data_IF_579082326500
#
_entry.id   IF_579082326500
#
_cell.length_a   1.000
_cell.length_b   1.000
_cell.length_c   1.000
_cell.angle_alpha   90.00
_cell.angle_beta   90.00
_cell.angle_gamma   90.00
#
_symmetry.space_group_name_H-M   'P 1'
#
loop_
_entity.id
_entity.type
_entity.pdbx_description
1 polymer ?
#
# COMPACT_ATOMS: atom_id res chain seq x y z
N UNK A 1 -32.34 -18.11 -4.76
CA UNK A 1 -31.63 -17.70 -5.75
C UNK A 1 -29.78 -17.97 -5.20
N UNK A 2 -30.09 -18.64 -4.19
CA UNK A 2 -28.56 -19.51 -3.78
C UNK A 2 -28.20 -20.55 -4.86
N UNK A 3 -28.75 -21.24 -5.05
CA UNK A 3 -29.00 -22.48 -5.53
C UNK A 3 -28.80 -22.89 -6.75
N UNK A 4 -28.55 -22.27 -7.73
CA UNK A 4 -28.03 -22.01 -8.61
C UNK A 4 -26.68 -21.57 -9.17
N UNK A 5 -25.77 -21.63 -8.23
CA UNK A 5 -24.28 -20.78 -8.20
C UNK A 5 -23.20 -21.60 -8.65
N UNK A 6 -23.27 -23.14 -8.60
CA UNK A 6 -22.23 -24.25 -8.84
C UNK A 6 -21.22 -24.47 -8.31
N UNK A 7 -20.53 -25.46 -8.58
CA UNK A 7 -18.93 -25.58 -7.91
C UNK A 7 -18.17 -24.41 -8.06
N UNK A 8 -18.15 -23.87 -9.34
CA UNK A 8 -17.47 -22.29 -10.24
C UNK A 8 -17.93 -21.39 -9.24
N UNK A 9 -19.03 -20.88 -9.19
CA UNK A 9 -19.30 -19.78 -8.42
C UNK A 9 -18.91 -19.42 -7.00
N UNK A 10 -19.43 -20.80 -6.40
CA UNK A 10 -19.29 -21.40 -4.90
C UNK A 10 -17.22 -20.71 -4.63
N UNK A 11 -16.33 -21.02 -5.47
CA UNK A 11 -15.06 -21.01 -5.53
C UNK A 11 -14.75 -19.65 -5.80
N UNK A 12 -15.46 -18.76 -6.90
CA UNK A 12 -14.98 -17.24 -6.76
C UNK A 12 -15.89 -16.28 -5.59
N UNK A 13 -16.94 -16.96 -5.53
CA UNK A 13 -17.13 -16.30 -4.10
C UNK A 13 -16.23 -16.32 -2.61
N UNK A 14 -15.46 -17.80 -2.68
CA UNK A 14 -13.92 -18.05 -1.59
C UNK A 14 -13.60 -16.93 -1.51
N UNK A 15 -12.88 -16.99 -3.48
CA UNK A 15 -11.51 -16.26 -3.50
C UNK A 15 -11.79 -14.48 -3.17
N UNK A 16 -12.96 -14.44 -3.72
CA UNK A 16 -13.64 -12.86 -3.78
C UNK A 16 -13.86 -12.20 -2.08
N UNK A 17 -14.49 -13.15 -0.92
CA UNK A 17 -13.87 -13.07 0.59
C UNK A 17 -12.64 -13.16 0.96
N UNK A 18 -11.68 -13.98 0.76
CA UNK A 18 -10.64 -14.01 1.08
C UNK A 18 -9.41 -12.59 0.80
N UNK A 19 -10.08 -11.90 -0.62
CA UNK A 19 -9.16 -11.00 -0.72
C UNK A 19 -9.62 -9.70 -0.04
N UNK A 20 -11.12 -9.57 0.14
CA UNK A 20 -11.61 -8.95 0.55
C UNK A 20 -10.95 -8.68 2.58
N UNK A 21 -10.91 -10.00 2.96
CA UNK A 21 -10.63 -9.95 4.35
C UNK A 21 -8.68 -9.45 4.54
N UNK A 22 -8.62 -10.39 3.91
CA UNK A 22 -6.82 -9.89 3.43
C UNK A 22 -7.09 -7.94 3.12
N UNK A 23 -7.74 -7.19 2.76
CA UNK A 23 -7.72 -5.95 2.94
C UNK A 23 -8.01 -5.47 4.06
N UNK A 24 -9.13 -5.68 4.32
CA UNK A 24 -9.48 -5.24 5.80
C UNK A 24 -8.65 -5.60 6.99
N UNK A 25 -7.99 -6.79 7.41
CA UNK A 25 -6.80 -7.01 7.95
C UNK A 25 -5.87 -6.15 7.88
N UNK A 26 -5.90 -5.93 6.58
CA UNK A 26 -4.17 -4.88 6.58
C UNK A 26 -4.99 -3.00 6.73
N UNK A 27 -6.26 -3.10 7.05
CA UNK A 27 -7.08 -1.39 6.79
C UNK A 27 -6.19 -0.87 8.30
N UNK A 28 -6.60 0.13 8.28
CA UNK A 28 -6.41 1.01 9.65
C UNK A 28 -4.59 0.96 10.48
N UNK A 29 -3.79 0.56 10.16
CA UNK A 29 -2.41 0.49 10.60
C UNK A 29 -1.84 1.75 10.86
N UNK A 30 -2.18 2.88 10.82
CA UNK A 30 -2.02 4.52 11.07
C UNK A 30 -1.07 5.34 10.06
N UNK A 31 0.10 6.23 10.18
CA UNK A 31 0.21 6.62 9.14
C UNK A 31 1.80 7.58 10.02
N UNK A 32 2.64 7.42 8.96
CA UNK A 32 4.25 7.66 9.61
C UNK A 32 4.63 9.38 8.68
N UNK A 33 5.04 9.89 9.89
CA UNK A 33 5.82 11.36 9.50
C UNK A 33 7.07 11.53 9.35
N UNK A 34 7.33 11.94 8.18
CA UNK A 34 9.00 11.85 7.69
C UNK A 34 9.16 13.30 7.84
N UNK A 35 10.71 13.66 8.33
CA UNK A 35 11.43 14.94 7.33
C UNK A 35 12.81 13.97 7.04
N UNK A 36 13.26 15.53 5.30
CA UNK A 36 14.34 15.01 5.25
C UNK A 36 15.40 15.67 5.75
N UNK A 37 16.30 15.45 6.49
CA UNK A 37 17.45 16.31 7.04
C UNK A 37 17.99 17.64 6.35
N UNK A 38 18.02 17.12 5.22
CA UNK A 38 18.69 18.41 4.19
C UNK A 38 17.89 19.31 3.92
N UNK A 39 17.09 18.97 3.52
CA UNK A 39 15.83 20.08 2.84
C UNK A 39 14.90 20.21 3.82
N UNK A 40 14.75 19.91 4.57
CA UNK A 40 13.41 20.27 5.69
C UNK A 40 12.23 19.72 4.53
N UNK A 41 11.91 19.29 4.11
CA UNK A 41 10.53 18.43 3.35
C UNK A 41 9.77 17.50 4.41
N UNK A 42 8.68 17.75 4.30
CA UNK A 42 7.77 17.17 5.43
C UNK A 42 6.90 16.10 3.96
N UNK A 43 6.98 14.59 4.71
CA UNK A 43 6.09 13.99 3.96
C UNK A 43 5.31 12.98 5.24
N UNK A 44 4.08 12.44 4.67
CA UNK A 44 3.16 11.67 5.34
C UNK A 44 3.24 10.27 4.20
N UNK A 45 3.06 9.13 5.10
CA UNK A 45 3.40 7.92 4.51
C UNK A 45 1.98 6.82 5.04
N UNK A 46 1.16 6.70 4.61
CA UNK A 46 -0.08 5.67 5.30
C UNK A 46 0.40 4.47 5.44
N UNK A 47 0.09 3.42 6.17
CA UNK A 47 0.84 2.10 6.34
C UNK A 47 -0.81 1.02 6.15
N UNK A 48 -0.60 0.36 5.71
CA UNK A 48 -1.17 -1.29 5.59
C UNK A 48 -1.87 -1.30 3.95
N UNK A 49 -3.25 -1.08 3.81
CA UNK A 49 -4.31 -1.45 2.94
C UNK A 49 -4.21 -0.05 1.72
N UNK A 50 -3.28 0.08 0.67
CA UNK A 50 -3.73 1.46 0.23
C UNK A 50 -5.10 1.36 -1.00
N UNK A 51 -6.08 1.94 -0.32
CA UNK A 51 -7.17 2.34 -1.12
C UNK A 51 -7.17 2.97 -2.09
N UNK A 52 -6.11 4.51 -1.89
CA UNK A 52 -6.11 4.90 -2.78
C UNK A 52 -5.76 4.61 -4.00
N UNK A 53 -4.74 3.25 -3.82
CA UNK A 53 -4.36 2.77 -5.17
C UNK A 53 -4.89 1.87 -5.54
N UNK A 54 -5.83 1.28 -4.87
CA UNK A 54 -7.15 0.06 -5.63
C UNK A 54 -8.09 1.03 -6.55
N UNK A 55 -8.20 2.16 -6.20
CA UNK A 55 -9.12 3.46 -6.63
C UNK A 55 -8.85 4.08 -7.93
N UNK A 56 -7.28 4.38 -8.07
CA UNK A 56 -6.68 5.14 -8.75
C UNK A 56 -5.30 4.60 -9.18
N UNK A 57 -5.47 3.88 -9.22
CA UNK A 57 -4.10 2.61 -9.85
C UNK A 57 -2.44 3.43 -9.84
N UNK A 58 -1.92 4.16 -10.40
CA UNK A 58 -0.44 4.59 -10.45
C UNK A 58 -0.84 6.03 -9.66
N UNK A 59 -1.98 7.06 -9.91
CA UNK A 59 -2.14 8.73 -9.54
C UNK A 59 -1.78 8.99 -8.31
N UNK A 60 -2.44 8.02 -6.94
CA UNK A 60 -1.86 8.22 -5.80
C UNK A 60 0.29 7.76 -5.76
N UNK A 61 1.10 7.61 -5.87
CA UNK A 61 2.16 7.34 -6.36
C UNK A 61 2.80 8.41 -7.47
N UNK A 62 2.56 9.27 -8.11
CA UNK A 62 2.74 10.47 -8.77
C UNK A 62 2.58 11.54 -7.82
N UNK A 63 1.48 12.01 -7.17
CA UNK A 63 0.88 12.70 -6.59
C UNK A 63 2.37 12.83 -5.33
N UNK A 64 2.51 11.49 -4.97
CA UNK A 64 3.52 11.09 -3.41
C UNK A 64 4.88 11.67 -3.92
N UNK A 65 5.11 12.27 -5.38
CA UNK A 65 6.30 12.24 -6.28
C UNK A 65 7.48 10.46 -6.17
N UNK A 66 6.60 9.42 -6.21
CA UNK A 66 7.05 8.54 -6.36
C UNK A 66 7.21 7.94 -7.73
N UNK A 67 7.82 8.62 -8.66
CA UNK A 67 7.75 8.79 -10.05
C UNK A 67 7.67 6.99 -10.57
N UNK A 68 8.83 6.72 -10.17
CA UNK A 68 9.41 5.07 -10.51
C UNK A 68 7.91 4.09 -10.30
N UNK A 69 8.04 4.41 -8.53
CA UNK A 69 6.73 3.91 -8.55
C UNK A 69 5.43 3.61 -9.52
N UNK A 70 4.73 4.89 -9.56
CA UNK A 70 4.43 5.34 -10.54
C UNK A 70 4.11 4.94 -11.85
N UNK A 71 5.04 4.80 -12.55
CA UNK A 71 5.68 3.74 -14.02
C UNK A 71 5.43 2.24 -14.08
N UNK A 72 5.84 2.00 -12.85
CA UNK A 72 5.94 0.28 -12.78
C UNK A 72 4.50 -0.19 -12.42
N UNK A 73 3.70 0.62 -11.83
CA UNK A 73 2.58 0.16 -11.49
C UNK A 73 1.46 0.62 -12.61
N UNK A 74 1.64 1.78 -13.27
CA UNK A 74 1.23 1.77 -14.77
C UNK A 74 1.27 0.42 -15.89
N UNK A 75 2.76 0.21 -15.58
CA UNK A 75 3.16 -1.09 -16.80
C UNK A 75 2.61 -2.02 -16.70
N UNK A 76 2.76 -2.39 -14.95
CA UNK A 76 2.41 -3.92 -14.76
C UNK A 76 0.97 -4.29 -14.82
N UNK A 77 0.20 -2.97 -14.21
CA UNK A 77 -1.19 -3.40 -14.36
C UNK A 77 -2.03 -3.38 -16.19
N UNK A 78 -1.30 -2.92 -16.85
CA UNK A 78 -1.27 -2.43 -18.24
C UNK A 78 -1.13 -4.21 -18.67
N UNK A 79 0.15 -4.65 -18.33
CA UNK A 79 0.71 -5.88 -18.93
C UNK A 79 -0.47 -6.85 -18.35
N UNK A 80 -0.81 -6.74 -17.08
CA UNK A 80 -1.59 -8.00 -16.37
C UNK A 80 -3.02 -7.59 -16.81
N UNK A 81 -3.32 -6.89 -17.58
CA UNK A 81 -4.79 -6.51 -18.27
C UNK A 81 -5.72 -5.99 -16.60
N UNK A 82 -5.17 -5.30 -15.97
CA UNK A 82 -5.95 -4.67 -14.52
C UNK A 82 -5.19 -5.72 -13.33
N UNK A 83 -5.16 -6.96 -13.49
CA UNK A 83 -5.06 -7.73 -12.70
C UNK A 83 -3.85 -7.23 -11.38
N UNK A 84 -2.69 -6.56 -11.78
CA UNK A 84 -1.65 -6.06 -10.51
C UNK A 84 -2.55 -5.15 -10.35
N UNK A 85 -3.35 -4.36 -10.38
CA UNK A 85 -3.90 -2.91 -9.88
C UNK A 85 -4.98 -3.41 -8.90
N UNK A 86 -5.25 -5.23 -8.94
CA UNK A 86 -6.09 -5.89 -7.69
C UNK A 86 -4.65 -6.01 -6.35
N UNK A 87 -3.74 -5.95 -6.94
CA UNK A 87 -2.21 -6.86 -6.00
C UNK A 87 -1.82 -5.63 -5.61
N UNK A 88 -1.32 -4.49 -5.78
CA UNK A 88 -0.80 -3.75 -5.61
C UNK A 88 -0.78 -2.42 -4.63
N UNK A 89 -1.91 -2.67 -3.83
CA UNK A 89 -2.74 -1.99 -2.96
C UNK A 89 -2.25 -2.45 -1.17
N UNK A 90 -1.86 -3.90 -1.56
CA UNK A 90 -1.41 -4.52 -0.43
C UNK A 90 -0.16 -4.23 -0.09
N UNK A 91 0.55 -3.90 -0.95
CA UNK A 91 1.69 -3.53 -0.41
C UNK A 91 2.37 -2.31 -1.13
N UNK A 92 2.01 -1.70 -1.80
CA UNK A 92 2.45 -0.35 -2.22
C UNK A 92 2.39 0.89 -1.03
N UNK A 93 2.09 1.10 -0.15
CA UNK A 93 2.42 1.57 0.95
C UNK A 93 3.26 1.53 1.61
N UNK A 94 3.49 0.14 2.13
CA UNK A 94 5.27 -0.67 2.37
C UNK A 94 6.28 -0.17 1.27
N UNK A 95 6.10 -0.11 0.27
CA UNK A 95 7.28 0.08 -0.62
C UNK A 95 7.21 1.68 -0.63
N UNK A 96 6.26 2.36 -0.95
CA UNK A 96 6.57 4.23 -0.51
C UNK A 96 7.31 4.75 1.20
N UNK A 97 7.16 3.97 1.98
CA UNK A 97 7.55 4.17 3.32
C UNK A 97 9.42 3.30 2.82
N UNK A 98 9.62 2.55 2.00
CA UNK A 98 10.69 2.25 1.58
C UNK A 98 11.68 2.87 1.00
N UNK A 99 10.66 3.78 0.26
CA UNK A 99 11.33 4.78 -0.81
C UNK A 99 11.64 6.07 0.10
N UNK A 100 10.83 6.83 1.21
CA UNK A 100 11.54 7.73 1.22
C UNK A 100 11.99 7.77 2.58
N UNK A 101 12.52 6.19 3.21
CA UNK A 101 13.63 5.73 4.10
C UNK A 101 14.88 5.49 2.93
N UNK A 102 15.08 5.18 1.38
CA UNK A 102 16.06 5.12 1.00
C UNK A 102 16.55 6.68 0.19
N UNK A 103 15.61 7.21 0.09
CA UNK A 103 15.68 8.90 0.33
C UNK A 103 16.46 9.89 0.80
N UNK A 104 16.56 9.00 2.41
CA UNK A 104 16.79 9.65 3.32
C UNK A 104 16.30 10.56 3.81
N UNK A 105 14.82 10.25 4.49
CA UNK A 105 14.02 10.81 5.22
C UNK A 105 14.06 9.80 6.34
N UNK A 106 13.85 10.75 7.58
CA UNK A 106 13.90 10.33 8.98
C UNK A 106 12.00 10.33 9.28
N UNK A 107 11.98 9.25 10.27
CA UNK A 107 10.99 9.44 10.67
C UNK A 107 10.70 10.39 12.13
N UNK A 108 9.80 11.17 12.30
CA UNK A 108 9.36 12.70 13.25
C UNK A 108 8.51 11.78 14.16
N UNK A 109 7.56 11.11 13.31
CA UNK A 109 6.46 10.88 14.37
C UNK A 109 4.81 9.68 13.62
N UNK A 110 4.03 9.59 14.45
CA UNK A 110 2.97 8.81 13.84
C UNK A 110 1.65 8.41 14.11
N UNK A 111 1.31 8.40 13.61
CA UNK A 111 -0.65 8.03 14.78
C UNK A 111 -0.82 7.08 15.43
N UNK A 112 0.10 6.24 15.78
CA UNK A 112 0.63 5.28 16.64
C UNK A 112 1.87 4.51 17.00
N UNK A 113 2.02 3.60 17.98
CA UNK A 113 3.20 3.41 18.05
C UNK A 113 4.18 2.87 16.94
N UNK A 114 5.26 3.38 17.07
CA UNK A 114 6.44 3.75 15.99
C UNK A 114 7.08 2.34 16.04
N UNK A 115 6.76 1.54 17.28
CA UNK A 115 7.87 -0.40 17.48
C UNK A 115 6.63 -0.82 16.76
N UNK A 116 5.32 -1.11 16.86
CA UNK A 116 4.57 -1.90 16.33
C UNK A 116 4.32 -1.78 14.99
N UNK A 117 4.77 -0.30 14.18
CA UNK A 117 5.03 0.28 12.76
C UNK A 117 5.82 -0.65 12.10
N UNK A 118 6.92 -0.61 12.99
CA UNK A 118 8.29 -1.16 12.27
C UNK A 118 8.25 -2.81 12.44
N UNK A 119 7.68 -3.27 13.32
CA UNK A 119 6.99 -4.43 13.69
C UNK A 119 6.67 -4.81 12.30
N UNK A 120 5.44 -4.38 11.75
CA UNK A 120 4.63 -4.67 10.99
C UNK A 120 5.51 -4.51 9.27
N UNK A 121 5.86 -3.32 9.05
CA UNK A 121 6.79 -2.88 8.08
C UNK A 121 8.35 -4.08 7.63
N UNK A 122 8.53 -4.78 9.04
CA UNK A 122 9.45 -5.37 9.11
C UNK A 122 10.82 -4.82 8.55
N UNK A 123 10.98 -4.15 9.11
CA UNK A 123 12.16 -3.02 9.23
C UNK A 123 12.42 -1.76 10.42
N UNK A 124 13.65 -1.57 10.55
CA UNK A 124 14.20 -0.32 11.25
C UNK A 124 13.78 0.62 10.66
N UNK A 125 12.82 1.56 11.40
CA UNK A 125 12.50 3.13 11.11
C UNK A 125 13.47 4.31 11.39
N UNK A 126 14.55 4.65 10.39
CA UNK A 126 15.02 5.85 11.04
C UNK A 126 14.83 7.02 11.32
N UNK A 127 15.45 7.51 12.76
CA UNK A 127 14.54 8.86 13.56
C UNK A 127 15.71 9.49 13.46
#
# INVERSE_FOLDING_TARGET
>A
MLNNIGLPGLVLLFVVGAIVWAAVTQTGKGKLYFKNPHNGRLRDAPIGFSWTTLFFGPFPALFRGHWVGAIVIFIVTLISYGLAGIVFPFFYNRWYVGYLVNDGYKVTGADGSIAEISNYLGRELPQ
#
